data_IF_726208856015
#
_entry.id   IF_726208856015
#
_cell.length_a   1.000
_cell.length_b   1.000
_cell.length_c   1.000
_cell.angle_alpha   90.00
_cell.angle_beta   90.00
_cell.angle_gamma   90.00
#
_symmetry.space_group_name_H-M   'P 1'
#
loop_
_entity.id
_entity.type
_entity.pdbx_description
1 polymer ?
#
# COMPACT_ATOMS: atom_id res chain seq x y z
N UNK A 1 -5.62 -0.62 1.61
CA UNK A 1 -6.79 -1.26 1.79
C UNK A 1 -7.81 -0.27 2.45
N UNK A 2 -9.40 -0.98 2.05
CA UNK A 2 -10.58 -0.30 2.61
C UNK A 2 -11.31 -1.31 3.02
N UNK A 3 -11.93 -1.68 4.25
CA UNK A 3 -12.61 -2.43 4.88
C UNK A 3 -13.87 -1.97 5.90
N UNK A 4 -14.83 -2.26 5.81
CA UNK A 4 -15.90 -1.80 6.42
C UNK A 4 -14.99 -2.24 8.09
N UNK A 5 -15.73 -0.97 9.24
CA UNK A 5 -15.16 -1.14 10.54
C UNK A 5 -15.40 -2.84 11.35
N UNK A 6 -16.94 -3.16 11.16
CA UNK A 6 -17.23 -4.49 11.39
C UNK A 6 -16.55 -5.92 10.98
N UNK A 7 -16.35 -5.60 9.78
CA UNK A 7 -15.43 -6.73 9.40
C UNK A 7 -13.56 -6.63 9.93
N UNK A 8 -13.40 -5.38 10.36
CA UNK A 8 -11.74 -4.85 10.63
C UNK A 8 -12.33 -5.79 12.10
N UNK A 9 -12.85 -5.99 12.96
CA UNK A 9 -13.19 -6.12 14.33
C UNK A 9 -13.45 -7.61 14.74
N UNK A 10 -14.11 -8.25 13.67
CA UNK A 10 -14.46 -9.59 13.49
C UNK A 10 -13.65 -10.89 12.37
N UNK A 11 -12.94 -9.76 11.63
CA UNK A 11 -11.87 -10.44 10.46
C UNK A 11 -10.76 -9.70 10.99
N UNK A 12 -9.92 -9.18 11.81
CA UNK A 12 -8.54 -8.52 11.91
C UNK A 12 -7.45 -9.64 11.39
N UNK A 13 -7.78 -10.62 11.91
CA UNK A 13 -6.24 -11.82 11.03
C UNK A 13 -6.41 -12.19 9.24
N UNK A 14 -7.60 -11.60 9.11
CA UNK A 14 -7.68 -11.79 7.30
C UNK A 14 -7.26 -10.42 6.64
N UNK A 15 -7.48 -9.33 7.83
CA UNK A 15 -6.94 -7.96 7.37
C UNK A 15 -5.22 -7.89 7.35
N UNK A 16 -4.56 -8.79 8.45
CA UNK A 16 -3.49 -8.92 8.97
C UNK A 16 -2.82 -9.44 7.89
N UNK A 17 -3.67 -10.75 7.35
CA UNK A 17 -2.91 -11.63 6.44
C UNK A 17 -2.37 -10.81 5.14
N UNK A 18 -3.57 -10.29 4.63
CA UNK A 18 -3.71 -9.21 3.51
C UNK A 18 -2.88 -8.35 3.52
N UNK A 19 -2.39 -7.69 4.41
CA UNK A 19 -1.13 -6.59 5.10
C UNK A 19 -0.06 -7.63 4.44
N UNK A 20 0.20 -8.65 5.30
CA UNK A 20 1.09 -9.32 4.95
C UNK A 20 2.01 -9.20 3.85
N UNK A 21 0.86 -10.21 2.89
CA UNK A 21 0.98 -10.56 1.11
C UNK A 21 1.62 -9.08 0.52
N UNK A 22 1.06 -7.64 1.15
CA UNK A 22 1.21 -6.46 0.28
C UNK A 22 2.48 -6.05 0.56
N UNK A 23 2.71 -6.50 1.47
CA UNK A 23 4.67 -5.80 2.22
C UNK A 23 5.59 -6.61 1.50
N UNK A 24 5.12 -8.19 1.56
CA UNK A 24 6.17 -8.91 0.70
C UNK A 24 5.60 -9.01 -0.77
N UNK A 25 4.82 -8.68 -1.08
CA UNK A 25 4.88 -7.80 -2.70
C UNK A 25 5.31 -6.62 -3.06
N UNK A 26 5.08 -5.85 -2.28
CA UNK A 26 6.27 -4.54 -2.22
C UNK A 26 7.34 -4.80 -2.04
N UNK A 27 8.14 -5.61 -1.04
CA UNK A 27 9.70 -5.96 -1.18
C UNK A 27 9.79 -6.38 -2.05
N UNK A 28 9.05 -8.06 -3.26
CA UNK A 28 9.32 -7.89 -4.05
C UNK A 28 9.58 -7.15 -5.46
N UNK A 29 8.52 -6.27 -5.48
CA UNK A 29 8.48 -5.21 -6.64
C UNK A 29 9.82 -4.26 -7.02
N UNK A 30 10.13 -3.68 -5.09
CA UNK A 30 10.80 -2.71 -5.11
C UNK A 30 12.33 -3.64 -5.63
N UNK A 31 12.74 -4.26 -5.10
CA UNK A 31 13.76 -5.53 -5.30
C UNK A 31 14.83 -5.58 -6.63
N UNK A 32 15.88 -4.72 -6.88
CA UNK A 32 16.47 -4.18 -8.43
C UNK A 32 16.04 -6.00 -9.32
N UNK A 33 16.63 -6.97 -8.18
CA UNK A 33 16.87 -8.47 -8.93
C UNK A 33 15.07 -8.81 -9.45
N UNK A 34 14.14 -8.42 -9.18
CA UNK A 34 13.00 -8.66 -9.84
C UNK A 34 12.12 -8.15 -10.95
N UNK A 35 12.76 -6.50 -11.29
CA UNK A 35 12.73 -5.46 -12.17
C UNK A 35 12.30 -6.31 -13.50
N UNK A 36 12.92 -7.57 -14.32
CA UNK A 36 12.59 -7.67 -15.48
C UNK A 36 11.00 -8.41 -15.20
N UNK A 37 10.92 -9.02 -14.28
CA UNK A 37 9.20 -10.28 -13.87
C UNK A 37 8.54 -8.80 -13.60
N UNK A 38 8.73 -8.13 -12.39
CA UNK A 38 7.38 -7.02 -12.46
C UNK A 38 7.11 -6.24 -14.24
N UNK A 39 8.30 -5.51 -14.87
CA UNK A 39 7.92 -5.16 -16.28
C UNK A 39 6.75 -6.35 -17.02
N UNK A 40 7.36 -7.28 -16.91
CA UNK A 40 6.86 -8.42 -17.38
C UNK A 40 5.35 -8.74 -16.85
N UNK A 41 5.12 -8.46 -15.98
CA UNK A 41 3.81 -8.53 -15.25
C UNK A 41 3.02 -7.41 -15.52
N UNK A 42 3.27 -6.01 -15.63
CA UNK A 42 2.95 -4.66 -15.63
C UNK A 42 2.57 -4.81 -17.29
N UNK A 43 2.98 -5.33 -18.05
CA UNK A 43 2.60 -4.98 -19.62
C UNK A 43 1.51 -6.36 -19.75
N UNK A 44 1.19 -7.42 -18.83
CA UNK A 44 0.39 -8.07 -18.90
C UNK A 44 -0.99 -7.82 -18.60
N UNK A 45 -0.62 -6.97 -17.34
CA UNK A 45 -1.99 -6.53 -16.16
C UNK A 45 -2.19 -5.08 -16.94
N UNK A 46 -1.30 -4.34 -17.69
CA UNK A 46 -2.05 -3.44 -17.71
C UNK A 46 -2.58 -3.06 -19.16
N UNK A 47 -1.82 -4.36 -19.59
CA UNK A 47 -1.77 -4.21 -21.35
C UNK A 47 -1.17 -3.37 -22.02
N UNK A 48 0.11 -2.88 -21.69
CA UNK A 48 0.68 -1.98 -22.37
C UNK A 48 1.90 -2.68 -22.73
N UNK A 49 2.86 -1.29 -23.61
CA UNK A 49 4.39 -1.91 -23.97
C UNK A 49 5.51 -2.03 -23.11
N UNK A 50 6.60 -1.94 -23.34
CA UNK A 50 7.16 -2.09 -22.45
C UNK A 50 8.00 -0.56 -22.30
N UNK A 51 7.92 0.06 -23.05
CA UNK A 51 8.72 1.28 -22.32
C UNK A 51 7.39 2.22 -21.78
N UNK A 52 5.60 1.68 -21.85
CA UNK A 52 4.91 2.35 -20.97
C UNK A 52 4.70 1.20 -19.63
N UNK A 53 5.34 0.09 -19.54
CA UNK A 53 5.30 -0.50 -18.46
C UNK A 53 7.13 0.06 -17.36
N UNK A 54 7.88 0.03 -18.34
CA UNK A 54 9.30 0.95 -17.65
C UNK A 54 9.13 1.86 -17.04
N UNK A 55 7.71 2.75 -17.54
CA UNK A 55 8.10 4.50 -16.94
C UNK A 55 6.55 3.98 -15.74
N UNK A 56 5.96 3.22 -15.57
CA UNK A 56 5.22 2.89 -14.46
C UNK A 56 6.04 2.42 -13.49
N UNK A 57 6.76 1.51 -13.94
CA UNK A 57 7.92 0.87 -12.74
C UNK A 57 8.75 1.77 -12.23
N UNK A 58 9.11 3.11 -12.95
CA UNK A 58 10.01 3.99 -12.30
C UNK A 58 9.12 4.89 -11.33
N UNK A 59 7.97 5.02 -11.96
CA UNK A 59 6.48 5.79 -10.57
C UNK A 59 6.67 5.22 -10.13
N UNK A 60 6.27 3.80 -9.37
CA UNK A 60 6.53 2.58 -8.51
C UNK A 60 7.59 3.09 -7.67
N UNK A 61 9.01 3.26 -7.76
CA UNK A 61 9.74 3.20 -7.72
C UNK A 61 10.03 4.22 -6.49
N UNK A 62 9.51 5.82 -7.27
CA UNK A 62 9.64 7.05 -6.67
C UNK A 62 8.57 7.13 -5.84
N UNK A 63 7.11 6.46 -6.07
CA UNK A 63 5.91 7.19 -5.38
C UNK A 63 5.27 6.27 -3.98
N UNK A 64 6.11 5.06 -4.22
CA UNK A 64 5.55 3.80 -3.29
C UNK A 64 6.33 4.12 -1.88
N UNK A 65 5.44 4.38 -0.95
CA UNK A 65 5.72 4.29 0.59
C UNK A 65 6.85 2.92 0.78
N UNK A 66 7.71 2.81 1.66
CA UNK A 66 7.77 1.30 2.06
C UNK A 66 7.52 0.82 3.02
N UNK A 67 6.79 1.34 3.67
CA UNK A 67 5.87 1.01 5.05
C UNK A 67 4.23 1.73 4.81
N UNK A 68 3.66 1.25 4.22
CA UNK A 68 2.33 1.07 3.61
C UNK A 68 1.49 1.43 4.79
N UNK A 69 1.53 2.72 5.82
CA UNK A 69 0.99 3.43 6.92
C UNK A 69 -0.26 4.49 6.35
N UNK A 70 -1.53 4.17 6.49
CA UNK A 70 -2.18 5.34 6.17
C UNK A 70 -2.02 7.12 6.63
N UNK A 71 -1.97 7.59 5.48
CA UNK A 71 -1.92 8.67 5.32
C UNK A 71 -3.03 9.67 5.68
N UNK A 72 -2.91 10.25 7.03
CA UNK A 72 -4.04 10.93 6.97
C UNK A 72 -4.25 12.13 6.31
N UNK A 73 -3.03 13.29 5.65
CA UNK A 73 -2.98 13.97 5.05
C UNK A 73 -3.69 13.54 3.95
N UNK A 74 -3.51 12.38 3.25
CA UNK A 74 -3.73 11.56 1.45
C UNK A 74 -5.33 11.51 2.30
N UNK A 75 -5.81 11.13 2.99
CA UNK A 75 -7.50 11.07 3.35
C UNK A 75 -8.13 12.17 3.22
N UNK A 76 -7.67 13.28 3.62
CA UNK A 76 -8.46 14.49 3.77
C UNK A 76 -8.63 15.20 2.40
N UNK A 77 -7.43 15.27 1.75
CA UNK A 77 -6.85 15.71 0.16
C UNK A 77 -8.31 14.58 -0.66
N UNK A 78 -8.13 13.45 -0.57
CA UNK A 78 -9.50 12.60 -0.63
C UNK A 78 -10.63 12.80 -0.59
N UNK A 79 -10.98 13.10 1.00
CA UNK A 79 -12.27 13.86 1.00
C UNK A 79 -12.60 15.29 0.68
N UNK A 80 -12.16 16.12 0.42
CA UNK A 80 -11.72 17.40 0.01
C UNK A 80 -12.59 17.04 -1.41
N UNK A 81 -11.97 16.00 -2.55
CA UNK A 81 -12.21 15.36 -4.01
C UNK A 81 -13.84 15.33 -3.61
N UNK A 82 -13.91 14.61 -2.41
CA UNK A 82 -15.41 13.97 -2.83
C UNK A 82 -16.49 14.12 -1.92
N UNK A 83 -16.41 15.41 -1.13
CA UNK A 83 -17.08 16.42 -0.46
C UNK A 83 -17.43 17.35 -1.85
N UNK A 84 -17.20 17.64 -3.10
CA UNK A 84 -17.80 18.29 -4.05
C UNK A 84 -19.20 17.40 -4.53
N UNK A 85 -18.80 16.28 -4.70
CA UNK A 85 -20.05 15.72 -4.80
C UNK A 85 -21.01 15.02 -3.98
N UNK A 86 -20.79 14.53 -2.66
CA UNK A 86 -21.04 13.85 -1.77
C UNK A 86 -20.54 14.79 -0.42
N UNK A 87 -22.03 16.06 -0.20
CA UNK A 87 -21.23 17.30 1.05
C UNK A 87 -21.30 16.43 2.12
N UNK A 88 -21.86 15.05 2.57
CA UNK A 88 -22.10 15.16 4.07
C UNK A 88 -20.36 14.25 4.10
N UNK A 89 -20.03 13.71 3.59
CA UNK A 89 -18.13 13.51 3.15
C UNK A 89 -17.58 14.26 4.07
N UNK A 90 -17.66 15.67 4.13
CA UNK A 90 -17.07 16.62 4.81
C UNK A 90 -17.55 16.78 6.43
N UNK A 91 -18.32 16.17 6.77
CA UNK A 91 -18.89 16.38 8.16
C UNK A 91 -17.64 15.08 8.87
N UNK A 92 -17.25 13.98 8.13
CA UNK A 92 -16.65 12.93 8.62
C UNK A 92 -15.61 13.14 9.17
N UNK A 93 -14.59 12.67 10.35
CA UNK A 93 -13.54 13.51 10.68
C UNK A 93 -12.36 11.99 10.04
N UNK A 94 -11.80 12.71 9.61
CA UNK A 94 -10.66 11.79 8.65
C UNK A 94 -9.92 10.89 9.65
N UNK A 95 -9.76 11.12 11.24
CA UNK A 95 -9.12 10.38 12.22
C UNK A 95 -9.88 9.17 12.58
N UNK A 96 -10.62 9.60 11.90
CA UNK A 96 -12.41 7.88 12.68
C UNK A 96 -11.94 7.13 11.80
N UNK A 97 -11.85 6.98 10.69
CA UNK A 97 -11.94 6.62 9.41
C UNK A 97 -10.34 5.70 9.36
N UNK A 98 -9.60 6.21 9.86
CA UNK A 98 -7.97 5.50 9.59
C UNK A 98 -7.78 4.74 11.08
N UNK A 99 -7.32 3.43 10.94
CA UNK A 99 -6.89 2.51 11.32
C UNK A 99 -5.72 2.01 11.51
N UNK A 100 -4.53 2.37 11.83
CA UNK A 100 -3.03 1.97 11.99
C UNK A 100 -2.46 0.88 12.52
N UNK A 101 -3.10 0.41 13.21
CA UNK A 101 -2.71 -0.72 14.64
C UNK A 101 -2.17 -1.85 14.13
N UNK A 102 -3.01 -2.66 13.12
CA UNK A 102 -2.39 -3.91 12.46
C UNK A 102 -1.21 -3.60 11.40
N UNK A 103 -1.14 -2.23 11.28
CA UNK A 103 0.47 -1.68 10.63
C UNK A 103 1.68 -1.63 11.54
N UNK A 104 1.01 -0.93 12.55
CA UNK A 104 1.99 -1.01 13.83
C UNK A 104 2.69 -2.30 14.43
N UNK A 105 1.36 -3.03 14.43
CA UNK A 105 1.75 -4.33 14.74
C UNK A 105 2.84 -5.18 14.15
N UNK A 106 2.35 -5.26 12.80
CA UNK A 106 3.58 -5.76 11.73
C UNK A 106 4.92 -4.73 12.06
N UNK A 107 4.95 -3.57 12.02
CA UNK A 107 6.40 -2.74 12.25
C UNK A 107 7.16 -3.06 12.83
N UNK A 108 6.37 -3.11 14.68
CA UNK A 108 6.94 -3.12 15.58
C UNK A 108 7.40 -4.85 15.77
N UNK A 109 6.83 -5.51 15.29
CA UNK A 109 7.43 -7.31 14.75
C UNK A 109 8.57 -7.28 14.37
N UNK A 110 9.12 -6.04 13.32
CA UNK A 110 10.07 -6.49 12.78
C UNK A 110 9.50 -6.96 11.09
N UNK A 111 8.33 -7.38 11.16
CA UNK A 111 8.00 -8.30 10.00
C UNK A 111 8.43 -7.31 8.98
N UNK A 112 8.27 -5.65 8.55
CA UNK A 112 8.34 -5.51 7.49
C UNK A 112 9.28 -5.39 7.15
N UNK A 113 10.50 -4.59 8.19
CA UNK A 113 12.08 -4.82 7.84
C UNK A 113 12.82 -6.26 7.41
N UNK A 114 11.87 -7.76 8.12
CA UNK A 114 12.83 -8.57 7.34
C UNK A 114 11.80 -8.97 6.12
N UNK A 115 10.64 -8.28 5.53
CA UNK A 115 10.43 -8.64 4.44
C UNK A 115 10.95 -8.18 3.26
N UNK A 116 12.03 -6.91 3.54
CA UNK A 116 12.48 -6.06 2.65
C UNK A 116 14.05 -6.95 2.65
N UNK A 117 14.38 -7.37 3.93
CA UNK A 117 15.42 -7.99 3.77
C UNK A 117 16.12 -9.34 3.23
N UNK A 118 14.87 -10.12 2.84
CA UNK A 118 14.50 -11.44 2.12
C UNK A 118 14.65 -10.71 0.76
N UNK A 119 14.39 -9.70 0.52
CA UNK A 119 14.96 -9.29 -0.85
C UNK A 119 16.12 -8.54 -1.24
N UNK A 120 16.97 -7.99 0.01
CA UNK A 120 18.37 -7.79 -0.31
C UNK A 120 18.18 -6.24 -0.20
N UNK A 121 16.74 -5.70 0.57
CA UNK A 121 16.41 -4.42 0.45
C UNK A 121 16.77 -3.76 1.88
N UNK A 122 17.38 -2.88 2.85
CA UNK A 122 17.61 -2.18 3.54
C UNK A 122 16.73 -1.20 3.92
N UNK A 123 16.12 -0.85 5.35
CA UNK A 123 14.77 -0.14 5.42
C UNK A 123 15.99 1.11 6.19
N UNK A 124 17.09 0.67 6.54
CA UNK A 124 17.99 1.28 7.61
C UNK A 124 18.27 2.68 6.32
#
# INVERSE_FOLDING_TARGET
MVVPHVFLNQRGDIVESYLKAEIEALAFALAPKNKSAVIKMLMKRLRTDAPGAEEGYQDLLKGVDRKPFPSLDGLRNVQRMLKMRTPKIGEIKAEEVIDARIMRKLDDSGFIDRAYAAQGISLK
#
